data_IF_226653723025
#
_entry.id   IF_226653723025
#
_cell.length_a   1.000
_cell.length_b   1.000
_cell.length_c   1.000
_cell.angle_alpha   90.00
_cell.angle_beta   90.00
_cell.angle_gamma   90.00
#
_symmetry.space_group_name_H-M   'P 1'
#
loop_
_entity.id
_entity.type
_entity.pdbx_description
1 polymer ?
#
# COMPACT_ATOMS: atom_id res chain seq x y z
N UNK A 1 24.38 0.67 -12.68
CA UNK A 1 23.42 0.02 -12.92
C UNK A 1 22.55 0.53 -11.04
N UNK A 2 21.24 1.52 -11.05
CA UNK A 2 21.09 2.30 -10.01
C UNK A 2 19.96 0.73 -9.07
N UNK A 3 20.37 0.12 -8.01
CA UNK A 3 20.13 -0.09 -7.22
C UNK A 3 19.36 1.03 -6.20
N UNK A 4 18.24 1.25 -6.95
CA UNK A 4 17.27 1.87 -6.20
C UNK A 4 16.29 1.25 -5.93
N UNK A 5 15.16 0.70 -5.12
CA UNK A 5 13.98 0.43 -4.91
C UNK A 5 12.81 1.57 -4.60
N UNK A 6 11.95 1.33 -5.89
CA UNK A 6 10.62 1.90 -5.89
C UNK A 6 9.67 1.70 -6.23
N UNK A 7 8.56 2.59 -6.12
CA UNK A 7 7.22 2.88 -5.83
C UNK A 7 6.80 3.41 -7.29
N UNK A 8 5.87 2.35 -7.78
CA UNK A 8 5.30 3.18 -8.90
C UNK A 8 3.73 2.77 -9.04
N UNK A 9 2.69 3.76 -9.50
CA UNK A 9 1.11 3.94 -9.84
C UNK A 9 0.84 3.70 -8.31
N UNK A 10 1.42 4.11 -7.22
CA UNK A 10 0.41 3.70 -5.94
C UNK A 10 -0.46 4.94 -5.88
N UNK A 11 -1.27 4.19 -4.54
CA UNK A 11 -2.66 5.18 -4.51
C UNK A 11 -3.15 4.94 -3.21
N UNK A 12 -3.10 5.98 -2.24
CA UNK A 12 -3.86 5.92 -0.70
C UNK A 12 -4.90 5.64 -0.76
N UNK A 13 -5.51 4.40 0.29
CA UNK A 13 -6.46 3.59 0.23
C UNK A 13 -6.69 4.07 1.75
N UNK A 14 -6.13 4.96 2.51
CA UNK A 14 -6.91 4.58 4.25
C UNK A 14 -5.49 5.41 4.86
N UNK A 15 -6.51 6.27 5.57
CA UNK A 15 -5.33 7.23 6.42
C UNK A 15 -6.02 7.02 7.97
N UNK A 16 -4.96 6.96 9.07
CA UNK A 16 -5.56 7.20 10.34
C UNK A 16 -3.86 7.81 11.34
N UNK A 17 -4.53 9.24 11.72
CA UNK A 17 -3.76 9.82 12.48
C UNK A 17 -2.28 10.57 11.70
N UNK A 18 -2.63 10.55 10.38
CA UNK A 18 -1.01 10.51 9.52
C UNK A 18 -0.31 9.20 8.87
N UNK A 19 -0.57 8.40 9.63
CA UNK A 19 -0.39 6.82 9.04
C UNK A 19 -1.22 6.75 7.67
N UNK A 20 -0.32 6.55 6.55
CA UNK A 20 -0.88 6.04 5.12
C UNK A 20 -0.84 4.98 4.87
N UNK A 21 -1.62 3.66 4.08
CA UNK A 21 -2.05 2.58 3.80
C UNK A 21 -1.98 3.32 1.98
N UNK A 22 -1.07 2.65 1.26
CA UNK A 22 -1.10 2.34 -0.17
C UNK A 22 -1.36 0.78 -0.39
N UNK A 23 -1.26 1.37 -1.63
CA UNK A 23 -1.44 0.29 -3.03
C UNK A 23 -0.61 0.19 -4.21
N UNK A 24 -0.14 -0.14 -4.21
CA UNK A 24 1.16 -0.05 -5.79
C UNK A 24 1.98 -1.05 -6.19
N UNK A 25 2.44 -0.87 -7.18
CA UNK A 25 3.92 -1.75 -7.52
C UNK A 25 5.42 -0.92 -6.87
N UNK A 26 6.06 -2.48 -6.52
CA UNK A 26 6.86 -2.02 -5.52
C UNK A 26 8.20 -2.79 -6.24
N UNK A 27 8.94 -1.87 -6.99
CA UNK A 27 10.39 -2.97 -7.72
C UNK A 27 11.28 -2.72 -6.57
N UNK A 28 11.65 -4.08 -6.23
CA UNK A 28 12.69 -4.21 -5.51
C UNK A 28 13.89 -4.23 -6.05
N UNK A 29 15.40 -3.19 -5.82
CA UNK A 29 16.14 -3.48 -6.50
C UNK A 29 16.40 -3.14 -8.04
N UNK A 30 14.95 -2.96 -8.75
CA UNK A 30 15.25 -3.25 -10.22
C UNK A 30 15.41 -4.28 -10.72
N UNK A 31 15.03 -5.55 -9.79
CA UNK A 31 15.25 -6.89 -10.31
C UNK A 31 13.98 -7.66 -11.04
N UNK A 32 12.64 -7.04 -10.19
CA UNK A 32 11.60 -7.35 -10.86
C UNK A 32 10.82 -6.90 -11.63
N UNK A 33 10.84 -7.10 -13.14
CA UNK A 33 10.67 -6.71 -14.58
C UNK A 33 9.41 -5.73 -14.77
N UNK A 34 8.97 -4.93 -13.82
CA UNK A 34 7.34 -4.52 -13.67
C UNK A 34 7.24 -3.98 -12.17
N UNK A 35 7.91 -4.70 -10.96
CA UNK A 35 7.30 -4.54 -9.98
C UNK A 35 6.63 -5.30 -9.27
N UNK A 36 6.08 -5.79 -8.04
CA UNK A 36 5.50 -6.39 -7.31
C UNK A 36 4.24 -5.67 -6.76
N UNK A 37 2.98 -6.22 -6.77
CA UNK A 37 1.58 -5.42 -6.32
C UNK A 37 1.75 -5.93 -4.66
N UNK A 38 1.78 -4.42 -4.14
CA UNK A 38 2.08 -4.50 -2.74
C UNK A 38 1.42 -3.64 -2.09
N UNK A 39 1.38 -3.62 -0.75
CA UNK A 39 0.34 -2.66 0.36
C UNK A 39 1.41 -2.55 0.98
N UNK A 40 1.38 -0.84 1.28
CA UNK A 40 3.02 0.04 1.98
C UNK A 40 2.52 0.72 2.73
N UNK A 41 2.92 1.53 3.52
CA UNK A 41 2.54 2.75 4.18
C UNK A 41 3.82 3.38 4.69
N UNK A 42 3.21 4.87 4.50
CA UNK A 42 4.03 6.02 4.84
C UNK A 42 3.50 7.27 5.44
N UNK A 43 3.99 8.30 6.15
CA UNK A 43 3.86 9.35 7.11
C UNK A 43 3.75 10.77 6.15
N UNK A 44 2.78 11.01 5.27
CA UNK A 44 3.04 11.69 4.29
C UNK A 44 4.35 11.86 3.58
N UNK A 45 5.36 12.22 3.98
CA UNK A 45 7.07 12.66 3.08
C UNK A 45 7.85 11.55 3.64
N UNK A 46 7.36 10.89 5.15
CA UNK A 46 8.00 9.51 5.62
C UNK A 46 7.68 8.29 5.26
N UNK A 47 8.69 7.46 4.70
CA UNK A 47 10.50 6.88 5.28
C UNK A 47 10.76 8.37 3.86
N UNK A 48 11.68 8.88 4.29
CA UNK A 48 12.96 9.10 2.90
C UNK A 48 14.56 8.48 2.70
N UNK A 49 14.75 7.89 1.39
CA UNK A 49 15.86 7.59 1.11
C UNK A 49 16.37 8.58 0.05
N UNK A 50 17.49 9.16 0.57
CA UNK A 50 18.50 9.92 -0.16
C UNK A 50 17.51 11.69 -0.29
N UNK A 51 16.49 11.63 0.32
CA UNK A 51 15.11 13.12 0.06
C UNK A 51 13.87 12.34 -1.28
N UNK A 52 14.06 11.31 -1.37
CA UNK A 52 12.90 10.42 -2.13
C UNK A 52 12.33 9.72 -1.14
N UNK A 53 10.49 9.82 -1.68
CA UNK A 53 9.90 8.91 -0.40
C UNK A 53 10.21 7.20 -0.89
N UNK A 54 10.50 6.69 0.45
CA UNK A 54 10.89 5.19 0.04
C UNK A 54 9.83 4.67 1.50
N UNK A 55 8.53 4.33 0.27
CA UNK A 55 7.46 3.84 1.32
C UNK A 55 7.87 2.24 1.74
N UNK A 56 7.24 1.89 2.92
CA UNK A 56 7.65 0.97 3.70
C UNK A 56 6.30 -0.43 2.63
N UNK A 57 7.39 -1.58 3.02
CA UNK A 57 6.35 -2.61 1.91
C UNK A 57 5.96 -3.42 3.33
N UNK A 58 4.48 -3.99 3.02
CA UNK A 58 4.05 -4.80 4.01
C UNK A 58 3.76 -6.21 3.79
N UNK A 59 4.63 -7.02 3.83
CA UNK A 59 4.67 -8.75 3.70
C UNK A 59 2.76 -8.98 3.83
N UNK A 60 2.67 -9.99 2.30
CA UNK A 60 1.36 -10.29 1.83
C UNK A 60 0.57 -10.97 3.20
N UNK A 61 0.76 -11.61 4.01
CA UNK A 61 0.59 -12.13 5.12
C UNK A 61 -0.35 -11.40 6.15
N UNK A 62 0.28 -10.31 6.26
CA UNK A 62 0.02 -8.97 7.40
C UNK A 62 -0.47 -8.02 6.53
N UNK A 63 -0.09 -7.88 5.18
CA UNK A 63 -1.15 -7.28 4.17
C UNK A 63 -2.84 -7.48 4.02
N UNK A 64 -2.99 -8.75 4.19
CA UNK A 64 -4.35 -9.39 3.71
C UNK A 64 -5.00 -9.67 5.40
N UNK A 65 -4.63 -9.63 6.43
CA UNK A 65 -4.86 -9.44 7.95
C UNK A 65 -5.25 -7.79 7.98
N UNK A 66 -4.59 -7.03 7.80
CA UNK A 66 -4.64 -5.62 7.81
C UNK A 66 -5.73 -5.25 6.91
N UNK A 67 -6.08 -5.33 5.65
CA UNK A 67 -7.13 -4.96 4.60
C UNK A 67 -8.51 -5.88 5.24
N UNK A 68 -8.57 -7.04 5.49
CA UNK A 68 -9.88 -7.67 6.17
C UNK A 68 -10.07 -7.28 7.21
N UNK A 69 -9.17 -6.61 8.03
CA UNK A 69 -9.68 -6.25 9.49
C UNK A 69 -10.07 -4.81 9.15
N UNK A 70 -9.55 -3.92 8.04
CA UNK A 70 -10.24 -2.49 8.07
C UNK A 70 -11.84 -2.46 7.14
N UNK A 71 -11.54 -3.52 6.20
CA UNK A 71 -12.69 -4.08 5.51
C UNK A 71 -13.76 -4.33 6.22
N UNK A 72 -14.01 -4.79 7.31
CA UNK A 72 -14.70 -5.56 8.39
C UNK A 72 -14.81 -4.15 9.04
N UNK A 73 -14.13 -3.36 9.32
CA UNK A 73 -14.74 -2.38 10.29
C UNK A 73 -15.34 -1.33 9.81
N UNK A 74 -15.28 -1.61 8.29
CA UNK A 74 -16.01 -0.36 7.12
C UNK A 74 -17.06 -0.74 7.01
N UNK A 75 -17.73 -2.23 6.86
CA UNK A 75 -19.06 -2.58 7.28
C UNK A 75 -19.55 -2.08 8.45
N UNK A 76 -18.54 -2.40 9.54
CA UNK A 76 -19.44 -2.78 10.62
C UNK A 76 -19.97 -0.81 10.49
N UNK A 77 -18.92 -0.26 10.22
CA UNK A 77 -19.48 1.30 10.33
C UNK A 77 -20.85 1.73 9.22
N UNK A 78 -20.98 1.47 8.28
CA UNK A 78 -21.40 1.24 7.51
C UNK A 78 -20.94 2.18 6.60
N UNK A 79 -19.33 2.92 6.44
CA UNK A 79 -18.86 3.69 5.70
C UNK A 79 -18.82 3.39 4.05
N UNK A 80 -19.55 3.40 3.14
CA UNK A 80 -19.74 2.94 1.63
C UNK A 80 -18.43 3.58 0.95
N UNK A 81 -17.47 4.35 1.03
CA UNK A 81 -16.49 4.34 0.57
C UNK A 81 -15.38 4.03 1.29
N UNK A 82 -15.22 3.69 2.03
CA UNK A 82 -13.86 3.27 2.96
C UNK A 82 -14.30 1.49 1.96
N UNK A 83 -15.32 1.16 2.17
CA UNK A 83 -15.68 -0.52 1.27
C UNK A 83 -15.39 -0.41 -0.20
N UNK A 84 -15.94 0.64 -0.70
CA UNK A 84 -15.41 0.94 -1.87
C UNK A 84 -13.62 0.78 -2.53
N UNK A 85 -13.48 1.56 -1.60
CA UNK A 85 -11.66 1.68 -2.00
C UNK A 85 -11.09 0.69 -1.33
N UNK A 86 -10.89 -0.40 -0.53
CA UNK A 86 -10.41 -1.73 0.37
C UNK A 86 -10.85 -2.43 -0.57
N UNK A 87 -12.20 -2.72 -1.26
CA UNK A 87 -12.29 -3.70 -1.92
C UNK A 87 -11.54 -3.41 -3.06
N UNK A 88 -11.41 -2.44 -3.91
CA UNK A 88 -10.39 -2.06 -4.81
C UNK A 88 -9.26 -2.59 -4.78
N UNK A 89 -8.86 -2.15 -3.26
CA UNK A 89 -7.17 -2.41 -3.16
C UNK A 89 -6.36 -3.99 -2.77
N UNK A 90 -8.34 -4.27 -2.49
CA UNK A 90 -7.70 -6.03 -2.09
C UNK A 90 -8.17 -6.78 -3.58
N UNK A 91 -8.76 -6.41 -4.15
CA UNK A 91 -8.90 -6.68 -5.61
C UNK A 91 -7.60 -6.57 -6.57
N UNK A 92 -6.73 -5.19 -6.50
CA UNK A 92 -5.89 -5.01 -6.96
C UNK A 92 -4.84 -5.68 -6.86
N UNK A 93 -4.13 -6.05 -5.57
CA UNK A 93 -3.64 -7.04 -4.65
C UNK A 93 -3.77 -8.43 -5.11
N UNK A 94 -4.86 -9.04 -5.60
CA UNK A 94 -4.81 -10.60 -5.89
C UNK A 94 -4.97 -10.93 -7.08
N UNK A 95 -4.77 -9.74 -8.14
CA UNK A 95 -5.05 -9.92 -9.96
C UNK A 95 -3.75 -10.32 -10.06
#
# INVERSE_FOLDING_TARGET
MNMISYWKKHKEIHEDDGMILITGWYDHKNENNGGEKTLGVHWGNYPQSRGVLSLCVIPKATSDAILAGLLHKAVIENNEEAIATLTSAISFLNS
#
